data_IF_495851014135
#
_entry.id   IF_495851014135
#
_cell.length_a   1.000
_cell.length_b   1.000
_cell.length_c   1.000
_cell.angle_alpha   90.00
_cell.angle_beta   90.00
_cell.angle_gamma   90.00
#
_symmetry.space_group_name_H-M   'P 1'
#
loop_
_entity.id
_entity.type
_entity.pdbx_description
1 polymer ?
#
# COMPACT_ATOMS: atom_id res chain seq x y z
N UNK A 1 26.82 -31.11 -10.94
CA UNK A 1 25.35 -31.50 -9.83
C UNK A 1 24.01 -30.32 -10.46
N UNK A 2 23.08 -30.72 -10.53
CA UNK A 2 21.78 -30.28 -11.47
C UNK A 2 21.45 -30.30 -9.97
N UNK A 3 20.70 -28.55 -9.55
CA UNK A 3 20.54 -28.84 -8.27
C UNK A 3 18.78 -29.45 -8.48
N UNK A 4 18.30 -30.08 -7.98
CA UNK A 4 17.09 -30.88 -7.90
C UNK A 4 15.81 -30.00 -6.78
N UNK A 5 15.51 -29.57 -8.35
CA UNK A 5 14.27 -28.54 -7.38
C UNK A 5 13.05 -29.43 -6.70
N UNK A 6 12.81 -29.81 -5.23
CA UNK A 6 12.05 -30.03 -4.64
C UNK A 6 10.78 -29.64 -5.00
N UNK A 7 9.58 -29.88 -4.52
CA UNK A 7 8.09 -29.48 -4.59
C UNK A 7 8.41 -28.53 -3.52
N UNK A 8 8.86 -28.66 -2.17
CA UNK A 8 9.44 -27.13 -1.04
C UNK A 8 9.62 -26.19 -1.82
N UNK A 9 10.74 -26.17 -2.61
CA UNK A 9 11.87 -25.08 -2.82
C UNK A 9 10.32 -24.85 -4.13
N UNK A 10 9.94 -25.32 -5.24
CA UNK A 10 8.80 -24.52 -6.07
C UNK A 10 8.07 -23.90 -5.71
N UNK A 11 7.60 -24.85 -4.71
CA UNK A 11 6.19 -23.48 -2.82
C UNK A 11 7.02 -22.12 -3.12
N UNK A 12 7.87 -22.51 -2.81
CA UNK A 12 8.81 -21.41 -1.72
C UNK A 12 8.80 -20.15 -3.14
N UNK A 13 9.43 -20.81 -4.31
CA UNK A 13 9.63 -20.09 -5.65
C UNK A 13 8.33 -19.21 -5.90
N UNK A 14 7.07 -19.86 -6.24
CA UNK A 14 5.40 -19.29 -6.17
C UNK A 14 4.96 -18.46 -4.89
N UNK A 15 6.06 -19.05 -3.70
CA UNK A 15 5.44 -18.15 -2.88
C UNK A 15 6.13 -16.62 -2.81
N UNK A 16 7.48 -16.63 -3.23
CA UNK A 16 8.01 -15.28 -3.15
C UNK A 16 7.70 -14.37 -3.96
N UNK A 17 7.05 -14.96 -5.51
CA UNK A 17 6.56 -14.53 -6.85
C UNK A 17 5.43 -13.49 -6.14
N UNK A 18 4.45 -14.41 -5.08
CA UNK A 18 3.41 -13.55 -5.50
C UNK A 18 3.17 -12.39 -4.18
N UNK A 19 4.46 -12.65 -3.09
CA UNK A 19 4.65 -11.50 -2.18
C UNK A 19 5.21 -10.48 -2.67
N UNK A 20 5.78 -10.50 -4.11
CA UNK A 20 6.43 -9.69 -4.68
C UNK A 20 5.87 -8.79 -5.59
N UNK A 21 4.69 -9.63 -6.18
CA UNK A 21 3.49 -9.07 -6.52
C UNK A 21 2.54 -7.95 -5.92
N UNK A 22 2.14 -8.81 -4.57
CA UNK A 22 1.78 -8.07 -3.65
C UNK A 22 2.55 -6.72 -3.10
N UNK A 23 3.71 -6.61 -3.15
CA UNK A 23 4.65 -5.60 -2.25
C UNK A 23 4.50 -4.47 -3.54
N UNK A 24 4.41 -5.02 -4.87
CA UNK A 24 4.52 -3.62 -5.64
C UNK A 24 2.50 -3.36 -5.95
N UNK A 25 1.68 -4.03 -5.35
CA UNK A 25 0.49 -3.68 -5.25
C UNK A 25 0.18 -2.49 -3.94
N UNK A 26 0.68 -3.02 -2.81
CA UNK A 26 0.63 -2.25 -1.81
C UNK A 26 1.20 -1.10 -1.86
N UNK A 27 2.79 -1.00 -2.86
CA UNK A 27 3.30 0.35 -2.70
C UNK A 27 3.02 1.24 -3.44
N UNK A 28 2.01 0.37 -4.45
CA UNK A 28 1.08 1.65 -5.74
C UNK A 28 0.00 2.22 -4.97
N UNK A 29 -0.63 1.22 -3.91
CA UNK A 29 -1.54 1.61 -3.20
C UNK A 29 -1.42 2.85 -2.12
N UNK A 30 -0.33 2.44 -0.97
CA UNK A 30 0.03 3.47 -0.36
C UNK A 30 0.52 5.34 -0.99
N UNK A 31 1.09 4.94 -2.74
CA UNK A 31 1.27 6.25 -2.79
C UNK A 31 -0.20 7.19 -3.41
N UNK A 32 -1.17 6.29 -3.55
CA UNK A 32 -2.34 6.68 -4.42
C UNK A 32 -2.94 7.24 -2.85
N UNK A 33 -2.98 6.67 -2.18
CA UNK A 33 -3.76 6.91 -0.64
C UNK A 33 -2.85 7.74 -0.29
N UNK A 34 -1.59 8.40 -0.10
CA UNK A 34 -0.85 9.94 0.08
C UNK A 34 -1.12 10.63 -0.67
N UNK A 35 -1.26 10.70 -1.60
CA UNK A 35 -1.50 11.45 -2.52
C UNK A 35 -3.25 11.74 -2.64
N UNK A 36 -3.83 11.55 -2.32
CA UNK A 36 -5.12 11.44 -2.12
C UNK A 36 -5.23 12.27 -0.84
N UNK A 37 -5.02 11.94 0.32
CA UNK A 37 -4.76 11.87 1.75
C UNK A 37 -3.89 13.93 1.38
N UNK A 38 -3.01 13.96 0.89
CA UNK A 38 -2.79 15.49 0.64
C UNK A 38 -3.78 16.18 -0.22
N UNK A 39 -4.72 16.21 -1.21
CA UNK A 39 -5.51 16.51 -2.03
C UNK A 39 -6.81 16.86 -1.10
N UNK A 40 -6.98 15.77 -0.32
CA UNK A 40 -8.21 15.90 0.92
C UNK A 40 -7.77 17.46 1.99
N UNK A 41 -6.48 17.10 2.78
CA UNK A 41 -6.28 18.22 3.49
C UNK A 41 -5.83 19.81 2.71
N UNK A 42 -5.04 19.76 1.69
CA UNK A 42 -5.26 20.73 0.48
C UNK A 42 -6.59 21.32 0.53
N UNK A 43 -7.81 20.59 0.29
CA UNK A 43 -9.13 20.97 0.64
C UNK A 43 -9.83 21.32 1.82
N UNK A 44 -9.36 20.73 2.51
CA UNK A 44 -9.61 21.09 3.88
C UNK A 44 -9.05 22.51 4.47
N UNK A 45 -7.47 22.67 4.21
CA UNK A 45 -7.26 24.14 4.84
C UNK A 45 -8.20 25.10 3.58
N UNK A 46 -8.24 25.15 2.38
CA UNK A 46 -9.19 25.85 1.07
C UNK A 46 -10.44 26.33 1.95
N UNK A 47 -11.42 25.01 2.52
CA UNK A 47 -12.45 24.94 2.79
C UNK A 47 -12.78 26.37 4.01
N UNK A 48 -11.53 26.32 5.25
CA UNK A 48 -11.67 27.24 6.30
C UNK A 48 -10.90 28.84 5.93
N UNK A 49 -10.61 28.82 4.85
CA UNK A 49 -10.51 30.33 4.06
C UNK A 49 -11.72 30.49 3.92
N UNK A 50 -12.82 29.84 2.91
CA UNK A 50 -14.09 30.17 2.49
C UNK A 50 -14.49 31.51 3.34
N UNK A 51 -15.54 32.80 3.41
CA UNK A 51 -16.28 32.91 4.01
C UNK A 51 -17.83 33.16 3.68
N UNK A 52 -17.92 32.65 2.76
CA UNK A 52 -19.48 32.39 2.09
C UNK A 52 -19.48 30.66 2.25
N UNK A 53 -20.23 30.04 3.06
CA UNK A 53 -19.83 28.55 3.03
C UNK A 53 -20.67 27.92 1.56
N UNK A 54 -21.70 28.83 0.91
CA UNK A 54 -22.57 28.36 -0.43
C UNK A 54 -20.80 28.69 -1.51
N UNK A 55 -20.11 28.82 -1.39
CA UNK A 55 -19.15 29.28 -2.34
C UNK A 55 -18.24 27.85 -2.57
N UNK A 56 -18.44 26.72 -1.49
CA UNK A 56 -17.70 25.31 -1.75
C UNK A 56 -18.90 25.00 -2.17
N UNK A 57 -18.50 24.14 -3.57
CA UNK A 57 -18.76 22.56 -3.94
C UNK A 57 -18.08 21.66 -3.50
N UNK A 58 -18.39 20.60 -2.96
CA UNK A 58 -18.23 19.31 -2.63
C UNK A 58 -18.78 18.54 -3.55
N UNK A 59 -18.31 17.50 -4.58
CA UNK A 59 -19.01 16.96 -5.61
C UNK A 59 -20.30 16.00 -4.70
N UNK A 60 -21.46 16.51 -4.60
CA UNK A 60 -22.20 16.08 -4.31
C UNK A 60 -22.56 15.16 -3.64
N UNK A 61 -22.75 15.73 -1.75
CA UNK A 61 -22.98 14.89 -0.54
C UNK A 61 -23.93 15.58 -0.04
N UNK A 62 -24.70 15.09 0.29
CA UNK A 62 -25.76 15.29 1.29
C UNK A 62 -25.17 15.11 2.58
N UNK A 63 -24.70 16.15 3.30
CA UNK A 63 -24.14 16.16 4.42
C UNK A 63 -24.42 17.68 5.24
N UNK A 64 -24.55 17.48 6.93
CA UNK A 64 -24.60 18.46 7.50
C UNK A 64 -23.48 19.76 7.61
N UNK A 65 -22.50 19.13 7.28
CA UNK A 65 -21.12 20.22 6.78
C UNK A 65 -20.29 19.53 5.96
N UNK A 66 -19.46 20.25 5.04
CA UNK A 66 -18.53 19.93 3.96
C UNK A 66 -17.54 19.10 5.03
N UNK A 67 -16.92 20.60 5.80
CA UNK A 67 -15.93 20.02 7.04
C UNK A 67 -16.01 18.79 7.24
N UNK A 68 -16.94 18.32 8.07
CA UNK A 68 -17.13 16.95 8.81
C UNK A 68 -16.85 16.14 7.36
N UNK A 69 -17.04 16.13 6.36
CA UNK A 69 -17.09 15.26 5.48
C UNK A 69 -15.61 14.96 4.78
N UNK A 70 -14.95 15.99 4.90
CA UNK A 70 -13.71 15.62 4.16
C UNK A 70 -12.71 15.47 5.41
N UNK A 71 -13.24 15.92 7.05
CA UNK A 71 -11.76 14.99 8.01
C UNK A 71 -12.75 13.71 8.34
N UNK A 72 -13.86 12.99 7.76
CA UNK A 72 -14.29 12.16 8.07
C UNK A 72 -13.44 10.83 7.40
N UNK A 73 -13.66 11.42 5.67
CA UNK A 73 -12.63 10.96 4.40
C UNK A 73 -11.35 10.79 4.82
N UNK A 74 -10.32 11.54 5.37
CA UNK A 74 -8.87 11.79 5.81
C UNK A 74 -9.01 10.73 7.00
N UNK A 75 -9.92 10.77 7.71
CA UNK A 75 -9.87 9.38 9.32
C UNK A 75 -9.87 8.27 8.64
N UNK A 76 -10.56 7.66 7.60
CA UNK A 76 -10.61 6.59 6.37
C UNK A 76 -9.90 6.20 5.93
N UNK A 77 -8.93 6.94 5.20
CA UNK A 77 -7.96 6.73 4.45
C UNK A 77 -6.61 6.69 4.94
N UNK A 78 -6.85 7.80 6.19
CA UNK A 78 -5.75 7.56 7.11
C UNK A 78 -5.27 6.11 7.78
N UNK A 79 -6.34 5.58 8.29
CA UNK A 79 -6.62 3.86 8.93
C UNK A 79 -6.00 2.96 7.36
N UNK A 80 -6.52 3.25 6.41
CA UNK A 80 -6.74 2.34 5.46
C UNK A 80 -5.09 2.68 5.29
N UNK A 81 -4.40 3.33 5.12
CA UNK A 81 -2.99 3.80 4.62
C UNK A 81 -1.92 2.87 5.66
N UNK A 82 -2.49 3.27 6.67
CA UNK A 82 -1.61 2.77 8.11
C UNK A 82 -1.54 1.03 8.03
N UNK A 83 -2.90 0.32 7.62
CA UNK A 83 -3.09 -0.82 7.77
C UNK A 83 -2.07 -1.24 6.30
N UNK A 84 -2.00 -0.83 5.44
CA UNK A 84 -1.27 -0.90 4.11
C UNK A 84 0.29 -0.73 4.74
N UNK A 85 0.54 0.14 5.18
CA UNK A 85 2.24 0.19 5.74
C UNK A 85 2.67 -0.75 6.64
N UNK A 86 1.50 -1.27 7.71
CA UNK A 86 1.67 -2.60 7.89
C UNK A 86 1.81 -3.98 7.37
N UNK A 87 0.82 -3.97 6.35
CA UNK A 87 1.13 -5.34 5.71
C UNK A 87 2.04 -5.67 4.56
N UNK A 88 2.54 -3.85 4.14
CA UNK A 88 3.70 -3.87 3.34
C UNK A 88 5.05 -4.32 3.90
N UNK A 89 5.18 -4.06 5.13
CA UNK A 89 6.51 -4.26 6.12
C UNK A 89 6.55 -5.97 6.69
N UNK A 90 5.38 -6.62 6.66
CA UNK A 90 4.81 -7.69 6.87
C UNK A 90 5.36 -8.85 5.66
N UNK A 91 4.72 -8.00 4.68
CA UNK A 91 5.59 -8.72 3.62
C UNK A 91 6.36 -8.71 2.82
N UNK A 92 7.01 -8.07 3.11
CA UNK A 92 8.80 -7.43 3.27
C UNK A 92 9.72 -8.49 3.85
N UNK A 93 9.52 -8.56 5.37
CA UNK A 93 9.48 -9.52 5.78
C UNK A 93 9.72 -10.73 5.34
N UNK A 94 8.48 -11.20 5.42
CA UNK A 94 8.41 -12.11 4.74
C UNK A 94 9.00 -13.06 3.17
N UNK A 95 9.32 -12.09 2.52
CA UNK A 95 9.92 -12.02 1.09
C UNK A 95 11.84 -11.99 1.59
N UNK A 96 12.49 -11.16 2.47
CA UNK A 96 13.42 -11.31 3.22
C UNK A 96 13.80 -12.58 3.56
N UNK A 97 12.87 -13.32 4.73
CA UNK A 97 13.19 -15.00 4.91
C UNK A 97 13.51 -15.86 3.69
N UNK A 98 12.49 -15.76 2.91
CA UNK A 98 12.26 -16.09 1.63
C UNK A 98 13.44 -16.43 0.42
N UNK A 99 13.59 -14.66 0.74
CA UNK A 99 15.15 -14.87 -0.58
C UNK A 99 16.33 -15.63 0.24
N UNK A 100 16.46 -15.30 1.77
CA UNK A 100 18.04 -15.88 2.38
C UNK A 100 17.61 -17.36 2.49
N UNK A 101 16.41 -18.18 2.23
CA UNK A 101 16.25 -19.86 2.42
C UNK A 101 16.73 -20.42 0.64
N UNK A 102 16.12 -19.43 0.05
CA UNK A 102 16.15 -19.61 -1.60
C UNK A 102 17.73 -19.79 -2.26
N UNK A 103 18.55 -18.65 -1.38
CA UNK A 103 19.48 -18.58 -1.99
C UNK A 103 20.95 -19.45 -1.08
N UNK A 104 20.22 -19.91 0.32
CA UNK A 104 21.11 -20.68 0.73
C UNK A 104 20.96 -22.46 0.21
N UNK A 105 19.12 -22.30 -0.12
CA UNK A 105 19.08 -23.64 -1.01
C UNK A 105 20.15 -23.53 -2.81
N UNK A 106 19.83 -23.13 -3.64
CA UNK A 106 20.43 -22.64 -4.47
C UNK A 106 21.56 -21.58 -5.20
N UNK A 107 22.09 -20.92 -4.10
CA UNK A 107 23.15 -20.11 -4.61
C UNK A 107 22.79 -18.92 -5.86
N UNK A 108 24.23 -19.30 -6.98
CA UNK A 108 24.33 -18.06 -7.74
C UNK A 108 23.07 -18.42 -8.88
N UNK A 109 22.21 -19.67 -8.67
CA UNK A 109 21.47 -20.52 -9.96
C UNK A 109 20.21 -19.67 -9.58
N UNK A 110 19.61 -19.32 -8.66
CA UNK A 110 18.71 -18.62 -8.59
C UNK A 110 18.63 -16.85 -9.03
N UNK A 111 17.74 -16.25 -9.55
CA UNK A 111 17.50 -14.99 -9.64
C UNK A 111 16.23 -14.57 -9.02
N UNK A 112 16.40 -13.69 -7.84
CA UNK A 112 15.33 -13.33 -7.25
C UNK A 112 15.14 -11.61 -6.83
N UNK A 113 16.01 -10.97 -7.51
CA UNK A 113 16.20 -9.75 -8.11
C UNK A 113 15.32 -9.18 -9.06
N UNK A 114 14.05 -8.25 -8.42
CA UNK A 114 13.28 -7.22 -8.54
C UNK A 114 12.87 -6.77 -7.63
#
# INVERSE_FOLDING_TARGET
>A
MDVEVTEEAQARICRFSSLNHKYVDLESRIEKLTDALRTLRDAQEEAMIVVDPNDIMLKIVDTDTIEEEIENQITEKQKILDECKEELEATKKEMTELKTKLYGEFGDRINLDK
#
